data_IF_374068877925
#
_entry.id   IF_374068877925
#
_cell.length_a   1.000
_cell.length_b   1.000
_cell.length_c   1.000
_cell.angle_alpha   90.00
_cell.angle_beta   90.00
_cell.angle_gamma   90.00
#
_symmetry.space_group_name_H-M   'P 1'
#
loop_
_entity.id
_entity.type
_entity.pdbx_description
1 polymer ?
#
# COMPACT_ATOMS: atom_id res chain seq x y z
N UNK A 1 10.73 -14.98 0.61
CA UNK A 1 10.80 -13.20 0.22
C UNK A 1 9.52 -12.71 -0.39
N UNK A 2 9.34 -11.16 0.18
CA UNK A 2 7.82 -10.72 -0.34
C UNK A 2 7.93 -10.28 -1.77
N UNK A 3 7.23 -10.05 -1.86
CA UNK A 3 6.69 -9.59 -3.72
C UNK A 3 6.25 -8.34 -3.20
N UNK A 4 6.09 -7.42 -4.58
CA UNK A 4 5.25 -6.42 -5.12
C UNK A 4 4.01 -6.71 -5.13
N UNK A 5 3.23 -6.14 -4.18
CA UNK A 5 1.42 -6.13 -4.85
C UNK A 5 1.10 -5.22 -5.52
N UNK A 6 -0.12 -5.07 -6.06
CA UNK A 6 -1.02 -4.58 -6.81
C UNK A 6 -2.34 -4.46 -6.28
N UNK A 7 -2.90 -3.02 -6.38
CA UNK A 7 -3.95 -2.92 -6.38
C UNK A 7 -4.88 -2.02 -7.30
N UNK A 8 -6.13 -2.36 -8.03
CA UNK A 8 -6.80 -1.68 -9.09
C UNK A 8 -8.02 -1.10 -8.20
N UNK A 9 -8.54 0.19 -7.66
CA UNK A 9 -9.87 0.49 -7.58
C UNK A 9 -10.68 1.79 -7.89
N UNK A 10 -11.63 1.33 -8.59
CA UNK A 10 -12.47 2.59 -9.29
C UNK A 10 -13.34 3.38 -7.99
N UNK A 11 -12.78 4.72 -8.51
CA UNK A 11 -13.33 5.85 -7.08
C UNK A 11 -13.64 6.81 -7.77
N UNK A 12 -15.48 7.01 -7.82
CA UNK A 12 -16.07 8.59 -8.36
C UNK A 12 -15.80 8.11 -10.13
N UNK A 13 -15.68 7.05 -10.75
CA UNK A 13 -15.65 6.76 -12.25
C UNK A 13 -14.00 7.11 -12.63
N UNK A 14 -13.01 7.02 -11.51
CA UNK A 14 -11.85 7.02 -11.93
C UNK A 14 -11.07 6.12 -11.53
N UNK A 15 -10.52 5.19 -12.20
CA UNK A 15 -9.47 4.10 -11.89
C UNK A 15 -8.20 4.55 -11.12
N UNK A 16 -8.31 4.10 -10.10
CA UNK A 16 -7.01 3.96 -9.13
C UNK A 16 -6.23 2.84 -9.13
N UNK A 17 -4.45 3.27 -8.85
CA UNK A 17 -3.76 1.97 -9.34
C UNK A 17 -3.11 2.07 -8.06
N UNK A 18 -2.60 1.03 -7.20
CA UNK A 18 -2.16 1.32 -5.85
C UNK A 18 -0.90 0.02 -6.10
N UNK A 19 0.48 0.18 -5.89
CA UNK A 19 1.64 -1.03 -5.65
C UNK A 19 2.46 -0.88 -4.46
N UNK A 20 2.82 -1.67 -3.83
CA UNK A 20 3.10 -1.80 -2.80
C UNK A 20 5.09 -3.04 -3.19
N UNK A 21 5.52 -1.94 -2.96
CA UNK A 21 7.25 -2.64 -2.97
C UNK A 21 7.87 -2.75 -1.37
N UNK A 22 7.94 -3.93 -0.95
CA UNK A 22 8.34 -4.31 0.70
C UNK A 22 10.11 -3.69 0.37
N UNK A 23 10.16 -3.31 1.90
CA UNK A 23 11.12 -3.41 2.80
C UNK A 23 12.17 -4.17 2.13
N UNK A 24 13.69 -3.73 2.02
CA UNK A 24 14.67 -4.77 2.09
C UNK A 24 15.45 -4.18 2.99
N UNK A 25 16.91 -4.81 3.34
CA UNK A 25 18.22 -4.28 3.98
C UNK A 25 18.64 -3.19 3.74
N UNK A 26 18.16 -2.69 2.28
CA UNK A 26 19.13 -2.03 1.13
C UNK A 26 18.25 -0.53 1.13
N UNK A 27 16.95 -1.12 0.73
CA UNK A 27 15.94 0.33 -0.05
C UNK A 27 15.02 -0.23 1.32
N UNK A 28 14.13 1.46 1.67
CA UNK A 28 12.70 1.51 2.27
C UNK A 28 11.70 0.92 1.23
N UNK A 29 10.63 0.35 1.85
CA UNK A 29 9.32 0.44 1.76
C UNK A 29 8.51 1.76 0.86
N UNK A 30 7.92 0.95 -0.32
CA UNK A 30 7.66 2.21 -0.94
C UNK A 30 6.17 2.15 -1.13
N UNK A 31 5.42 3.07 -1.51
CA UNK A 31 4.05 2.74 -2.51
C UNK A 31 4.08 3.77 -3.28
N UNK A 32 3.50 2.90 -4.53
CA UNK A 32 3.57 3.85 -5.80
C UNK A 32 1.34 4.30 -6.04
N UNK A 33 1.05 5.51 -6.20
CA UNK A 33 -0.70 5.78 -6.03
C UNK A 33 -0.13 6.16 -7.20
N UNK A 34 -1.24 5.71 -8.90
CA UNK A 34 -1.57 6.18 -9.86
C UNK A 34 0.10 6.18 -10.33
N UNK A 35 1.05 7.63 -10.48
CA UNK A 35 2.13 7.32 -11.36
C UNK A 35 3.64 8.17 -10.19
N UNK A 36 2.85 8.48 -9.07
CA UNK A 36 3.54 9.02 -8.21
C UNK A 36 3.94 7.73 -6.96
N UNK A 37 5.44 8.03 -6.25
CA UNK A 37 6.04 6.63 -6.00
C UNK A 37 6.29 7.41 -4.33
N UNK A 38 5.55 7.56 -3.40
CA UNK A 38 6.08 7.62 -2.13
C UNK A 38 7.25 7.05 -1.29
N UNK A 39 7.56 7.19 -0.48
CA UNK A 39 8.51 6.40 0.77
C UNK A 39 7.32 5.82 1.82
N UNK A 40 7.25 4.57 2.55
CA UNK A 40 6.48 4.63 3.98
C UNK A 40 7.43 4.71 4.67
N UNK A 41 6.87 5.68 5.60
CA UNK A 41 7.76 5.80 6.60
C UNK A 41 7.67 4.45 8.00
N UNK A 42 6.69 4.33 8.07
CA UNK A 42 6.06 3.58 9.11
C UNK A 42 6.50 2.40 8.72
N UNK A 43 6.77 1.76 7.08
CA UNK A 43 7.10 0.03 7.26
C UNK A 43 8.60 0.25 8.04
N UNK A 44 8.74 -0.77 8.79
CA UNK A 44 9.77 -1.63 9.63
C UNK A 44 10.54 -2.57 9.10
N UNK A 45 11.34 -2.58 9.20
CA UNK A 45 12.34 -4.05 8.84
C UNK A 45 11.82 -4.81 9.77
N UNK A 46 11.24 -5.06 10.78
CA UNK A 46 10.76 -6.51 11.76
C UNK A 46 9.13 -5.80 12.23
N UNK A 47 8.51 -6.63 12.45
CA UNK A 47 6.96 -6.36 13.40
C UNK A 47 6.29 -5.45 12.36
N UNK A 48 5.26 -5.57 12.38
CA UNK A 48 3.78 -4.91 11.51
C UNK A 48 3.92 -3.76 11.72
N UNK A 49 3.36 -2.98 11.23
CA UNK A 49 2.62 -1.70 10.53
C UNK A 49 1.81 -0.97 10.03
N UNK A 50 1.41 0.67 9.84
CA UNK A 50 -0.16 0.80 9.11
C UNK A 50 0.15 1.93 9.04
N UNK A 51 -0.11 2.56 7.68
CA UNK A 51 0.13 4.06 6.93
C UNK A 51 -1.36 4.47 6.33
N UNK A 52 -1.52 5.59 6.83
CA UNK A 52 -2.88 6.30 6.10
C UNK A 52 -2.74 7.27 4.96
N UNK A 53 -3.36 6.56 4.33
CA UNK A 53 -3.05 8.35 2.79
C UNK A 53 -4.30 8.19 2.18
N UNK A 54 -4.88 9.17 1.51
CA UNK A 54 -5.44 9.76 0.69
C UNK A 54 -5.44 8.78 -0.90
N UNK A 55 -6.79 8.44 -1.07
CA UNK A 55 -6.77 8.29 -2.52
C UNK A 55 -8.02 8.92 -3.57
N UNK A 56 -7.68 9.62 -4.49
CA UNK A 56 -8.61 10.36 -4.63
C UNK A 56 -9.25 11.58 -3.07
N UNK A 57 -10.42 11.18 -2.77
CA UNK A 57 -11.09 11.76 -1.86
C UNK A 57 -10.94 10.93 -0.86
N UNK A 58 -11.44 9.45 -0.99
CA UNK A 58 -11.41 8.52 0.21
C UNK A 58 -9.59 8.14 0.64
N UNK A 59 -10.54 7.84 1.89
CA UNK A 59 -9.32 7.58 3.11
C UNK A 59 -8.80 5.82 2.90
N UNK A 60 -7.27 5.56 2.74
CA UNK A 60 -6.94 4.08 2.38
C UNK A 60 -6.16 4.26 3.65
N UNK A 61 -5.46 2.86 3.71
CA UNK A 61 -4.94 2.39 4.64
C UNK A 61 -4.17 1.47 4.21
N UNK A 62 -3.06 1.26 4.56
CA UNK A 62 -2.33 0.41 4.32
C UNK A 62 -1.44 -0.30 5.68
N UNK A 63 -1.92 -1.18 5.49
CA UNK A 63 -1.27 -2.45 6.67
C UNK A 63 -0.69 -3.52 6.47
N UNK A 64 0.82 -3.57 6.75
CA UNK A 64 1.66 -4.29 6.57
C UNK A 64 2.22 -5.60 7.58
N UNK A 65 1.96 -7.01 7.64
CA UNK A 65 2.24 -7.57 8.53
C UNK A 65 3.84 -8.02 8.80
N UNK A 66 3.82 -8.54 9.65
CA UNK A 66 5.65 -9.25 9.86
C UNK A 66 6.28 -9.98 8.70
N UNK A 67 5.12 -10.71 7.86
CA UNK A 67 5.63 -11.53 7.05
C UNK A 67 6.21 -10.48 5.57
N UNK A 68 5.58 -9.47 5.98
CA UNK A 68 5.55 -8.24 4.85
C UNK A 68 4.91 -8.13 4.03
N UNK A 69 3.59 -8.95 3.74
CA UNK A 69 2.69 -9.04 3.15
C UNK A 69 1.35 -7.96 3.57
N UNK A 70 1.12 -7.13 2.62
CA UNK A 70 0.03 -6.13 2.77
C UNK A 70 -1.16 -6.38 2.61
N UNK A 71 -2.10 -5.26 3.19
CA UNK A 71 -3.39 -5.51 3.05
C UNK A 71 -3.76 -3.73 2.50
N UNK A 72 -4.87 -3.93 1.54
CA UNK A 72 -4.89 -2.31 1.49
C UNK A 72 -6.65 -2.40 1.74
N UNK A 73 -7.40 -1.09 2.15
CA UNK A 73 -8.58 -0.84 2.98
C UNK A 73 -8.72 0.37 2.29
N UNK A 74 -9.93 0.51 1.90
CA UNK A 74 -10.45 2.41 1.35
C UNK A 74 -11.71 2.29 2.06
N UNK A 75 -11.72 2.81 2.47
CA UNK A 75 -12.65 3.70 3.19
C UNK A 75 -13.97 2.34 4.00
N UNK A 76 -12.56 1.60 5.00
CA UNK A 76 -12.77 0.28 5.46
C UNK A 76 -13.16 -0.61 4.87
N UNK A 77 -13.44 -1.12 3.62
CA UNK A 77 -12.98 -2.02 2.53
C UNK A 77 -12.05 -2.43 2.56
N UNK A 78 -11.79 -3.77 2.82
CA UNK A 78 -10.52 -4.51 1.49
C UNK A 78 -10.66 -4.94 0.42
N UNK A 79 -9.77 -4.35 0.00
CA UNK A 79 -9.14 -4.49 -1.42
C UNK A 79 -8.59 -5.55 -1.99
N UNK A 80 -9.36 -6.35 -3.08
CA UNK A 80 -8.76 -7.31 -3.72
C UNK A 80 -7.44 -7.61 -4.27
N UNK A 81 -6.19 -8.08 -3.82
CA UNK A 81 -4.94 -7.64 -4.87
C UNK A 81 -5.32 -8.52 -6.37
N UNK A 82 -4.69 -7.51 -7.04
CA UNK A 82 -4.26 -7.97 -8.44
C UNK A 82 -3.40 -9.52 -8.83
#
# INVERSE_FOLDING_TARGET
MAKIQKWSIELGGEMHSVEYTPRTLFSKAKIKINDRTYPLHSAKLFGASQEVFMLGSERAIISIAENKKATLSVDNEFIKEI
#
